data_IF_908412717058
#
_entry.id   IF_908412717058
#
_cell.length_a   1.000
_cell.length_b   1.000
_cell.length_c   1.000
_cell.angle_alpha   90.00
_cell.angle_beta   90.00
_cell.angle_gamma   90.00
#
_symmetry.space_group_name_H-M   'P 1'
#
loop_
_entity.id
_entity.type
_entity.pdbx_description
1 polymer ?
#
# COMPACT_ATOMS: atom_id res chain seq x y z
N UNK A 1 -63.96 -23.47 -17.09
CA UNK A 1 -62.65 -22.40 -17.61
C UNK A 1 -62.11 -22.38 -16.13
N UNK A 2 -60.62 -23.14 -16.35
CA UNK A 2 -59.80 -22.61 -15.14
C UNK A 2 -58.71 -21.69 -16.05
N UNK A 3 -58.98 -20.64 -14.89
CA UNK A 3 -58.07 -19.59 -15.47
C UNK A 3 -56.41 -20.06 -14.92
N UNK A 4 -55.31 -20.14 -15.28
CA UNK A 4 -54.29 -20.27 -14.98
C UNK A 4 -53.59 -19.11 -14.55
N UNK A 5 -53.30 -18.40 -13.61
CA UNK A 5 -52.63 -17.36 -13.35
C UNK A 5 -50.77 -17.32 -13.74
N UNK A 6 -50.57 -16.79 -14.76
CA UNK A 6 -48.68 -16.76 -15.06
C UNK A 6 -48.42 -16.09 -13.98
N UNK A 7 -47.74 -16.45 -13.00
CA UNK A 7 -46.82 -15.20 -12.42
C UNK A 7 -45.70 -14.98 -13.16
N UNK A 8 -45.50 -13.48 -13.33
CA UNK A 8 -44.45 -13.15 -14.10
C UNK A 8 -43.18 -12.97 -13.06
N UNK A 9 -42.09 -13.83 -13.75
CA UNK A 9 -40.92 -13.20 -12.89
C UNK A 9 -40.19 -12.51 -13.15
N UNK A 10 -40.20 -11.63 -13.07
CA UNK A 10 -39.13 -10.39 -13.38
C UNK A 10 -38.09 -10.53 -12.59
N UNK A 11 -37.17 -11.29 -13.51
CA UNK A 11 -35.88 -11.04 -13.12
C UNK A 11 -35.12 -9.79 -13.23
N UNK A 12 -34.72 -9.24 -11.67
CA UNK A 12 -33.79 -7.87 -12.07
C UNK A 12 -32.68 -8.36 -12.36
N UNK A 13 -31.87 -7.47 -13.93
CA UNK A 13 -30.92 -7.68 -14.42
C UNK A 13 -30.31 -7.58 -13.02
N UNK A 14 -29.12 -7.97 -11.86
CA UNK A 14 -28.55 -7.76 -11.51
C UNK A 14 -27.46 -6.69 -12.03
N UNK A 15 -27.18 -5.24 -12.40
CA UNK A 15 -25.87 -5.21 -12.89
C UNK A 15 -24.70 -5.16 -12.04
N UNK A 16 -23.52 -6.06 -12.26
CA UNK A 16 -22.12 -6.03 -11.62
C UNK A 16 -21.72 -4.46 -11.44
N UNK A 17 -21.43 -4.47 -10.28
CA UNK A 17 -20.46 -3.20 -9.93
C UNK A 17 -19.42 -3.03 -11.02
N UNK A 18 -19.25 -1.85 -11.14
CA UNK A 18 -18.18 -1.25 -12.73
C UNK A 18 -17.56 -0.03 -11.73
N UNK A 19 -16.16 -0.23 -12.73
CA UNK A 19 -15.35 1.63 -12.38
C UNK A 19 -16.32 2.75 -13.45
N UNK A 20 -17.18 3.61 -12.47
CA UNK A 20 -17.71 4.56 -12.45
C UNK A 20 -16.48 5.84 -12.44
N UNK A 21 -16.98 6.90 -13.91
CA UNK A 21 -16.46 8.20 -13.51
C UNK A 21 -17.08 8.91 -13.00
N UNK A 22 -16.68 9.76 -12.01
CA UNK A 22 -17.70 10.86 -11.34
C UNK A 22 -17.78 12.42 -11.73
N UNK A 23 -19.09 12.50 -12.40
CA UNK A 23 -19.03 13.81 -13.20
C UNK A 23 -19.55 14.99 -12.17
N UNK A 24 -20.11 14.54 -10.77
CA UNK A 24 -20.70 15.20 -10.06
C UNK A 24 -19.84 16.27 -9.55
N UNK A 25 -19.92 17.64 -8.89
CA UNK A 25 -19.21 18.40 -7.80
C UNK A 25 -18.98 17.46 -6.75
N UNK A 26 -18.10 17.73 -6.39
CA UNK A 26 -17.34 16.72 -5.36
C UNK A 26 -16.48 17.81 -4.57
N UNK A 27 -16.66 19.04 -4.41
CA UNK A 27 -15.92 20.14 -3.89
C UNK A 27 -14.67 20.71 -4.21
N UNK A 28 -13.99 21.18 -3.79
CA UNK A 28 -12.58 22.05 -4.24
C UNK A 28 -11.97 21.27 -5.21
N UNK A 29 -11.80 21.64 -6.10
CA UNK A 29 -10.80 21.06 -6.78
C UNK A 29 -10.13 21.61 -8.10
N UNK A 30 -9.33 22.79 -7.43
CA UNK A 30 -8.27 23.55 -8.64
C UNK A 30 -7.70 23.38 -9.27
N UNK A 31 -7.44 21.84 -9.29
CA UNK A 31 -6.39 21.36 -10.08
C UNK A 31 -7.07 20.40 -11.04
N UNK A 32 -8.57 20.66 -11.07
CA UNK A 32 -9.36 19.31 -11.84
C UNK A 32 -9.05 18.23 -12.47
N UNK A 33 -9.07 17.64 -11.34
CA UNK A 33 -8.49 16.25 -10.99
C UNK A 33 -9.78 15.27 -10.90
N UNK A 34 -10.07 14.69 -11.75
CA UNK A 34 -11.03 13.49 -12.56
C UNK A 34 -11.16 12.44 -11.34
N UNK A 35 -12.31 11.79 -11.02
CA UNK A 35 -11.78 10.53 -10.34
C UNK A 35 -13.00 9.27 -10.97
N UNK A 36 -12.20 8.14 -10.80
CA UNK A 36 -13.20 6.96 -11.31
C UNK A 36 -13.64 6.34 -9.64
N UNK A 37 -14.94 5.90 -9.34
CA UNK A 37 -14.93 5.06 -7.97
C UNK A 37 -15.31 3.62 -8.07
N UNK A 38 -15.15 2.69 -7.62
CA UNK A 38 -15.54 1.70 -7.53
C UNK A 38 -16.49 1.39 -6.44
N UNK A 39 -17.51 0.65 -6.40
CA UNK A 39 -18.86 0.43 -5.45
C UNK A 39 -18.99 -0.53 -5.12
N UNK A 40 -19.14 -1.23 -4.43
CA UNK A 40 -19.24 -3.53 -4.62
C UNK A 40 -21.05 -3.16 -4.42
N UNK A 41 -21.14 -4.19 -5.38
CA UNK A 41 -23.22 -4.59 -5.26
C UNK A 41 -23.65 -4.23 -4.25
N UNK A 42 -23.06 -4.42 -2.70
CA UNK A 42 -23.34 -4.55 -1.01
C UNK A 42 -22.07 -4.09 -0.33
N UNK A 43 -22.78 -3.20 0.10
CA UNK A 43 -21.59 -2.22 0.93
C UNK A 43 -22.26 -2.54 2.62
N UNK A 44 -21.61 -2.58 3.54
CA UNK A 44 -22.32 -2.74 4.89
C UNK A 44 -22.63 -1.04 5.44
N UNK A 45 -22.98 -1.12 6.39
CA UNK A 45 -23.39 -0.10 6.95
C UNK A 45 -21.63 0.63 7.12
N UNK A 46 -21.72 2.07 6.59
CA UNK A 46 -20.36 2.82 7.27
C UNK A 46 -19.27 2.33 6.60
N UNK A 47 -18.81 1.46 5.04
CA UNK A 47 -17.94 1.56 4.49
C UNK A 47 -17.02 2.00 4.58
N UNK A 48 -15.81 1.54 5.12
CA UNK A 48 -14.34 1.90 4.51
C UNK A 48 -14.06 2.20 3.48
N UNK A 49 -13.18 3.30 3.24
CA UNK A 49 -12.56 4.27 1.67
C UNK A 49 -11.13 3.68 1.60
N UNK A 50 -10.60 2.90 0.46
CA UNK A 50 -9.37 3.09 -0.15
C UNK A 50 -9.46 3.78 -1.17
N UNK A 51 -8.17 4.54 -1.24
CA UNK A 51 -7.74 5.75 -2.29
C UNK A 51 -6.56 4.89 -3.20
N UNK A 52 -6.54 4.78 -4.30
CA UNK A 52 -5.39 3.81 -5.32
C UNK A 52 -4.98 5.14 -6.23
N UNK A 53 -4.11 6.24 -6.28
CA UNK A 53 -3.66 6.69 -6.98
C UNK A 53 -2.69 6.10 -7.59
N UNK A 54 -2.81 6.47 -9.47
CA UNK A 54 -2.09 5.52 -10.55
C UNK A 54 -0.31 6.45 -10.23
N UNK A 55 0.52 5.61 -11.01
CA UNK A 55 2.14 6.01 -11.23
C UNK A 55 1.81 6.65 -12.44
N UNK A 56 3.34 7.38 -13.21
CA UNK A 56 3.26 8.73 -13.94
C UNK A 56 3.06 7.55 -15.39
N UNK A 57 2.84 8.58 -16.31
CA UNK A 57 2.34 7.19 -17.01
C UNK A 57 0.68 6.79 -17.57
N UNK A 58 0.89 6.32 -16.30
CA UNK A 58 -0.67 5.75 -16.08
C UNK A 58 -1.77 6.10 -16.06
N UNK A 59 -2.95 5.86 -15.42
CA UNK A 59 -4.52 6.74 -15.42
C UNK A 59 -5.08 5.63 -14.32
N UNK A 60 -6.55 6.34 -13.91
CA UNK A 60 -7.22 5.69 -13.32
C UNK A 60 -7.42 4.00 -13.08
N UNK A 61 -8.17 4.72 -14.94
CA UNK A 61 -8.31 2.81 -14.84
C UNK A 61 -7.20 1.69 -14.98
N UNK A 62 -6.44 2.22 -15.34
CA UNK A 62 -5.38 1.60 -15.70
C UNK A 62 -4.69 0.88 -13.98
N UNK A 63 -4.62 1.72 -12.68
CA UNK A 63 -4.39 1.27 -11.43
C UNK A 63 -5.98 0.21 -10.96
N UNK A 64 -6.72 1.10 -11.49
CA UNK A 64 -8.20 -0.14 -11.21
C UNK A 64 -8.04 -1.70 -11.88
N UNK A 65 -7.89 -1.59 -13.20
CA UNK A 65 -7.13 -3.14 -13.95
C UNK A 65 -5.64 -3.56 -13.61
N UNK A 66 -5.30 -2.73 -12.98
CA UNK A 66 -3.67 -3.18 -12.13
C UNK A 66 -3.44 -3.68 -11.08
N UNK A 67 -4.62 -3.89 -10.09
CA UNK A 67 -4.64 -3.98 -8.74
C UNK A 67 -6.16 -4.64 -8.53
N UNK A 68 -6.29 -5.82 -7.31
CA UNK A 68 -7.06 -6.60 -6.98
C UNK A 68 -7.99 -5.70 -6.26
N UNK A 69 -7.58 -4.51 -5.95
CA UNK A 69 -8.26 -3.46 -4.54
C UNK A 69 -10.07 -3.89 -5.11
N UNK A 70 -10.02 -3.55 -6.09
CA UNK A 70 -11.48 -4.05 -6.66
C UNK A 70 -12.32 -5.37 -6.26
N UNK A 71 -12.09 -6.22 -6.63
CA UNK A 71 -12.54 -7.75 -6.19
C UNK A 71 -12.43 -7.93 -4.31
N UNK A 72 -11.32 -7.14 -3.97
CA UNK A 72 -11.09 -7.49 -2.52
C UNK A 72 -12.36 -6.51 -1.88
N UNK A 73 -12.73 -5.58 -2.43
CA UNK A 73 -13.57 -4.71 -2.06
C UNK A 73 -15.22 -5.05 -2.21
N UNK A 74 -15.27 -5.74 -3.38
CA UNK A 74 -16.33 -6.53 -3.54
C UNK A 74 -16.31 -7.87 -2.54
N UNK A 75 -15.21 -8.43 -2.09
CA UNK A 75 -15.10 -9.05 -0.97
C UNK A 75 -15.75 -8.95 0.38
N UNK A 76 -14.89 -7.54 0.52
CA UNK A 76 -14.94 -7.48 2.05
C UNK A 76 -15.54 -5.85 2.19
N UNK A 77 -16.02 -5.25 1.05
CA UNK A 77 -17.41 -4.43 1.70
C UNK A 77 -16.74 -2.90 2.24
N UNK A 78 -15.36 -2.72 1.56
CA UNK A 78 -15.21 -1.06 1.01
C UNK A 78 -15.15 -0.69 -0.13
N UNK A 79 -14.87 0.99 -0.10
CA UNK A 79 -15.41 1.55 -1.89
C UNK A 79 -13.61 1.98 -2.12
N UNK A 80 -13.43 1.67 -3.34
CA UNK A 80 -12.52 2.27 -3.55
C UNK A 80 -12.51 3.58 -4.75
N UNK A 81 -11.69 4.27 -4.31
CA UNK A 81 -11.29 5.93 -5.05
C UNK A 81 -9.87 5.61 -6.33
N UNK A 82 -10.34 5.65 -7.66
CA UNK A 82 -9.24 6.08 -8.64
C UNK A 82 -9.05 7.11 -8.73
N UNK A 83 -8.56 8.15 -7.94
CA UNK A 83 -8.09 9.14 -8.48
C UNK A 83 -7.41 9.44 -10.03
N UNK A 84 -7.57 10.36 -10.67
CA UNK A 84 -6.19 10.83 -12.10
C UNK A 84 -5.94 12.10 -12.02
N UNK A 85 -4.44 12.38 -11.75
CA UNK A 85 -3.74 12.88 -12.23
C UNK A 85 -4.53 14.32 -12.99
N UNK A 86 -3.98 15.56 -12.34
CA UNK A 86 -4.33 16.49 -13.56
C UNK A 86 -4.37 16.90 -14.61
N UNK A 87 -5.60 17.38 -15.50
CA UNK A 87 -5.49 17.44 -16.67
C UNK A 87 -3.77 17.95 -17.29
N UNK A 88 -3.31 19.16 -16.37
CA UNK A 88 -2.58 19.84 -16.99
C UNK A 88 -1.14 18.83 -17.16
N UNK A 89 -1.23 17.39 -16.38
CA UNK A 89 -0.25 16.77 -16.48
C UNK A 89 -0.43 15.75 -17.60
N UNK A 90 -1.58 15.57 -18.56
CA UNK A 90 -1.62 14.83 -19.21
C UNK A 90 -1.02 15.16 -20.45
N UNK A 91 -0.48 15.88 -20.82
CA UNK A 91 0.48 16.14 -21.72
C UNK A 91 2.28 15.93 -21.78
N UNK A 92 2.50 16.02 -20.36
CA UNK A 92 4.32 15.83 -20.02
C UNK A 92 3.71 14.19 -19.46
N UNK A 93 4.36 14.17 -17.88
CA UNK A 93 4.05 12.53 -17.91
C UNK A 93 2.97 11.94 -16.74
N UNK A 94 1.94 12.43 -17.03
CA UNK A 94 1.17 12.40 -15.83
C UNK A 94 1.21 12.10 -14.61
N UNK A 95 2.22 12.28 -14.19
CA UNK A 95 2.54 12.26 -12.90
C UNK A 95 1.78 12.90 -11.92
N UNK A 96 1.15 12.42 -10.66
CA UNK A 96 1.07 13.60 -9.30
C UNK A 96 1.81 14.91 -9.28
N UNK A 97 1.49 15.57 -8.91
CA UNK A 97 1.97 16.60 -8.53
C UNK A 97 2.19 16.72 -6.87
N UNK A 98 3.48 16.03 -6.45
CA UNK A 98 3.91 16.25 -5.39
C UNK A 98 5.38 16.90 -5.07
N UNK A 99 4.84 18.08 -5.34
CA UNK A 99 6.38 19.35 -5.46
C UNK A 99 6.15 20.94 -5.38
N UNK A 100 4.95 21.19 -6.02
CA UNK A 100 3.96 21.89 -5.88
C UNK A 100 3.84 22.68 -4.05
N UNK A 101 4.07 24.29 -3.64
CA UNK A 101 3.53 23.89 -2.37
C UNK A 101 2.01 23.89 -1.73
N UNK A 102 1.08 24.39 -3.43
CA UNK A 102 -0.42 23.80 -2.82
C UNK A 102 -0.76 22.35 -2.62
N UNK A 103 0.19 21.07 -3.19
CA UNK A 103 0.30 19.73 -2.92
C UNK A 103 0.39 19.64 -1.43
N UNK A 104 1.57 20.09 -0.98
CA UNK A 104 2.54 19.82 0.17
C UNK A 104 2.14 21.09 1.30
N UNK A 105 1.12 21.54 0.98
CA UNK A 105 0.09 22.33 2.41
C UNK A 105 -1.16 22.13 2.25
N UNK A 106 -1.60 21.82 3.59
CA UNK A 106 -3.03 21.99 3.82
C UNK A 106 -3.95 22.46 3.35
N UNK A 107 -5.27 21.89 2.99
CA UNK A 107 -6.07 22.94 1.78
C UNK A 107 -5.41 23.63 1.09
N UNK A 108 -3.88 23.43 0.32
CA UNK A 108 -3.18 24.51 -0.27
C UNK A 108 -3.93 24.49 -1.72
N UNK A 109 -4.63 23.38 -2.28
CA UNK A 109 -5.04 23.41 -3.28
C UNK A 109 -4.72 22.87 -4.79
N UNK A 110 -3.64 22.25 -4.25
CA UNK A 110 -3.10 21.35 -5.28
C UNK A 110 -3.80 19.93 -5.22
N UNK A 111 -3.05 19.45 -6.31
CA UNK A 111 -3.70 18.08 -6.37
C UNK A 111 -4.18 16.86 -5.15
N UNK A 112 -3.48 16.54 -4.02
CA UNK A 112 -4.02 16.54 -2.99
C UNK A 112 -4.45 17.16 -2.17
N UNK A 113 -5.12 18.35 -2.55
CA UNK A 113 -7.14 18.62 -2.32
C UNK A 113 -7.76 17.96 -3.17
N UNK A 114 -7.68 17.92 -4.54
CA UNK A 114 -8.76 17.32 -5.40
C UNK A 114 -8.83 16.17 -4.65
N UNK A 115 -7.93 15.10 -3.93
CA UNK A 115 -8.03 13.70 -3.93
C UNK A 115 -8.83 13.79 -2.43
N UNK A 116 -8.32 14.61 -1.65
CA UNK A 116 -9.26 14.82 -0.18
C UNK A 116 -10.77 14.98 -0.27
N UNK A 117 -11.00 16.50 -1.24
CA UNK A 117 -12.39 16.25 -2.14
C UNK A 117 -13.35 15.28 -2.69
N UNK A 118 -12.34 14.15 -3.05
CA UNK A 118 -12.91 12.89 -3.34
C UNK A 118 -13.78 11.92 -2.42
N UNK A 119 -12.67 12.16 -1.08
CA UNK A 119 -13.18 11.28 -0.05
C UNK A 119 -14.10 11.59 0.54
N UNK A 120 -14.10 13.31 0.72
CA UNK A 120 -15.06 14.00 1.69
C UNK A 120 -16.50 13.62 0.58
N UNK A 121 -16.28 13.62 -0.54
CA UNK A 121 -17.79 13.48 -1.09
C UNK A 121 -17.82 12.04 -0.97
N UNK A 122 -17.50 11.33 -1.17
CA UNK A 122 -17.84 9.79 -1.35
C UNK A 122 -18.10 8.87 0.51
N UNK A 123 -17.94 9.59 1.52
CA UNK A 123 -17.94 9.99 2.87
C UNK A 123 -19.46 10.42 2.95
N UNK A 124 -19.92 11.50 2.31
CA UNK A 124 -21.07 12.03 2.19
C UNK A 124 -22.11 11.61 1.23
N UNK A 125 -21.82 10.89 0.39
CA UNK A 125 -22.50 10.33 -0.79
C UNK A 125 -22.92 8.73 -0.32
N UNK A 126 -22.12 8.15 0.58
CA UNK A 126 -22.39 6.65 0.50
C UNK A 126 -22.15 6.42 2.01
N UNK A 127 -22.01 7.37 2.99
CA UNK A 127 -22.12 7.16 4.59
C UNK A 127 -21.02 5.94 5.08
N UNK A 128 -19.72 6.85 4.49
CA UNK A 128 -19.05 5.87 4.45
C UNK A 128 -18.41 6.38 6.10
N UNK A 129 -17.46 5.50 6.79
CA UNK A 129 -16.80 5.56 7.68
C UNK A 129 -15.41 6.87 7.68
N UNK A 130 -15.52 8.05 8.29
CA UNK A 130 -14.51 8.86 8.01
C UNK A 130 -13.48 8.53 8.69
N UNK A 131 -13.48 7.77 10.05
CA UNK A 131 -12.34 7.50 10.58
C UNK A 131 -11.50 6.58 9.54
N UNK A 132 -12.27 5.31 8.46
CA UNK A 132 -11.75 4.44 8.04
C UNK A 132 -11.66 4.69 6.32
N UNK A 133 -10.86 5.67 6.43
CA UNK A 133 -9.84 6.30 5.03
C UNK A 133 -8.47 5.63 5.15
N UNK A 134 -7.91 5.04 3.66
CA UNK A 134 -6.90 4.76 3.85
C UNK A 134 -6.30 5.09 2.74
N UNK A 135 -4.99 5.15 1.89
CA UNK A 135 -4.37 5.19 1.00
C UNK A 135 -3.48 4.49 0.72
N UNK A 136 -3.47 3.85 -0.50
CA UNK A 136 -2.20 3.12 -1.47
C UNK A 136 -1.67 3.27 -2.57
N UNK A 137 -0.73 3.37 -3.29
CA UNK A 137 -0.23 4.13 -4.39
C UNK A 137 1.60 3.21 -4.97
N UNK A 138 1.78 3.28 -6.47
CA UNK A 138 2.81 2.51 -6.47
C UNK A 138 3.13 4.03 -7.49
N UNK A 139 4.25 4.32 -7.34
CA UNK A 139 5.57 5.23 -7.90
C UNK A 139 5.35 6.82 -7.49
N UNK A 140 4.78 7.83 -8.51
CA UNK A 140 4.01 8.76 -8.09
C UNK A 140 3.05 8.77 -7.23
N UNK A 141 1.70 7.75 -7.32
CA UNK A 141 1.00 7.09 -6.56
C UNK A 141 1.55 6.93 -5.29
N UNK A 142 2.66 6.37 -4.88
CA UNK A 142 3.31 6.16 -3.86
C UNK A 142 3.95 7.18 -3.39
N UNK A 143 4.66 8.58 -4.15
CA UNK A 143 4.61 10.00 -3.70
C UNK A 143 3.42 10.53 -3.08
N UNK A 144 2.49 10.13 -3.98
CA UNK A 144 1.38 11.13 -3.75
C UNK A 144 0.81 10.63 -2.31
N UNK A 145 0.65 9.64 -2.01
CA UNK A 145 0.00 8.49 -1.05
C UNK A 145 0.71 9.04 0.77
N UNK A 146 2.30 9.54 0.38
CA UNK A 146 3.16 9.90 1.31
C UNK A 146 2.43 11.55 1.65
N UNK A 147 2.55 12.30 0.80
CA UNK A 147 1.75 13.36 0.31
C UNK A 147 0.14 13.63 1.41
N UNK A 148 -0.18 13.06 1.09
CA UNK A 148 -1.95 12.96 1.25
C UNK A 148 -1.87 12.67 2.96
N UNK A 149 -1.00 11.87 3.61
CA UNK A 149 -0.57 11.02 5.01
C UNK A 149 -0.19 12.57 5.78
N UNK A 150 1.02 12.91 5.11
CA UNK A 150 1.72 14.45 5.63
C UNK A 150 0.62 15.46 5.46
N UNK A 151 0.04 16.11 4.40
CA UNK A 151 -0.81 17.26 4.30
C UNK A 151 -2.20 17.03 5.03
N UNK A 152 -2.72 15.84 4.93
CA UNK A 152 -3.98 15.59 5.40
C UNK A 152 -3.83 14.06 6.30
N UNK A 153 -3.41 14.70 7.87
CA UNK A 153 -3.24 13.80 8.96
C UNK A 153 -4.48 13.33 9.50
N UNK A 154 -5.46 14.72 8.86
CA UNK A 154 -6.70 14.09 10.05
C UNK A 154 -7.61 13.81 9.43
N UNK A 155 -7.70 13.16 7.87
CA UNK A 155 -8.18 12.60 6.92
C UNK A 155 -7.70 10.79 7.20
N UNK A 156 -6.77 10.48 6.76
CA UNK A 156 -6.23 9.27 6.55
C UNK A 156 -5.92 8.44 7.99
N UNK A 157 -6.85 7.45 8.06
CA UNK A 157 -6.16 6.20 9.18
C UNK A 157 -4.98 5.57 8.57
N UNK A 158 -4.26 5.18 7.41
CA UNK A 158 -3.14 4.66 7.51
C UNK A 158 -2.63 4.82 5.75
N UNK A 159 -2.06 4.33 5.14
CA UNK A 159 -1.32 4.63 3.96
C UNK A 159 -0.13 3.16 3.67
N UNK A 160 -0.02 2.81 2.54
CA UNK A 160 0.86 2.22 2.28
C UNK A 160 1.55 2.52 0.92
N UNK A 161 2.73 3.03 0.90
CA UNK A 161 3.61 3.50 -0.54
C UNK A 161 4.84 2.40 -0.88
N UNK A 162 4.28 2.51 -2.15
CA UNK A 162 5.33 1.13 -2.83
C UNK A 162 6.20 1.98 -3.92
N UNK A 163 7.56 2.45 -3.86
CA UNK A 163 8.48 2.91 -4.81
C UNK A 163 7.84 4.30 -4.87
N UNK A 164 8.07 4.67 -3.10
CA UNK A 164 7.67 6.18 -3.17
C UNK A 164 9.12 6.75 -3.09
N UNK A 165 8.90 8.43 -2.70
CA UNK A 165 10.20 9.32 -2.16
C UNK A 165 9.13 9.89 -0.69
N UNK A 166 10.10 9.97 0.28
CA UNK A 166 9.42 10.86 1.61
C UNK A 166 8.89 12.25 1.14
N UNK A 167 7.74 12.54 1.63
CA UNK A 167 7.02 13.90 1.61
C UNK A 167 7.79 15.39 1.39
N UNK A 168 8.07 15.80 0.47
CA UNK A 168 8.44 17.16 0.21
C UNK A 168 9.82 16.76 0.04
N UNK A 169 10.19 15.19 -0.67
CA UNK A 169 11.42 14.89 -1.31
C UNK A 169 11.67 15.45 -2.90
N UNK A 170 10.22 15.61 -3.53
CA UNK A 170 10.34 16.58 -4.52
C UNK A 170 10.29 18.09 -4.65
N UNK A 171 9.75 18.25 -3.64
CA UNK A 171 9.86 20.00 -3.61
C UNK A 171 11.39 20.68 -4.20
N UNK A 172 10.89 21.38 -5.08
CA UNK A 172 11.98 22.16 -5.65
C UNK A 172 12.83 23.08 -4.80
N UNK A 173 13.70 23.54 -4.85
CA UNK A 173 14.60 24.80 -4.29
C UNK A 173 14.92 25.56 -4.96
N UNK A 174 15.25 26.61 -4.65
CA UNK A 174 15.77 28.04 -5.64
C UNK A 174 14.98 28.86 -6.39
N UNK A 175 15.20 29.15 -7.76
CA UNK A 175 14.48 29.82 -8.49
C UNK A 175 12.97 28.71 -8.65
N UNK A 176 13.19 27.78 -9.02
CA UNK A 176 12.05 26.71 -9.54
C UNK A 176 10.83 26.24 -7.95
N UNK A 177 11.34 27.22 -6.93
CA UNK A 177 10.42 26.93 -5.53
C UNK A 177 9.05 26.81 -5.42
N UNK A 178 8.37 25.88 -5.08
CA UNK A 178 6.73 25.87 -5.48
C UNK A 178 6.16 25.09 -6.86
N UNK A 179 7.30 25.22 -7.55
CA UNK A 179 7.06 24.53 -9.29
C UNK A 179 6.25 23.31 -9.49
N UNK A 180 4.98 23.49 -10.44
CA UNK A 180 3.71 22.48 -10.13
C UNK A 180 4.17 21.15 -10.91
N UNK A 181 4.42 19.95 -10.41
CA UNK A 181 4.39 18.85 -11.25
C UNK A 181 6.31 18.56 -11.87
N UNK A 182 6.61 19.39 -10.60
CA UNK A 182 8.24 19.07 -10.93
C UNK A 182 9.22 17.74 -10.76
N UNK A 183 10.01 17.38 -11.48
CA UNK A 183 10.41 16.13 -11.23
C UNK A 183 12.04 16.74 -10.73
N UNK A 184 12.70 15.99 -9.61
CA UNK A 184 13.33 16.11 -8.71
C UNK A 184 14.77 15.10 -8.73
N UNK A 185 15.41 15.57 -9.78
CA UNK A 185 16.55 14.16 -10.60
C UNK A 185 17.09 14.05 -8.46
N UNK A 186 17.37 15.05 -8.05
CA UNK A 186 18.41 15.16 -6.89
C UNK A 186 17.27 13.65 -6.05
N UNK A 187 16.08 14.12 -5.73
CA UNK A 187 15.37 13.33 -4.97
C UNK A 187 15.29 11.87 -5.69
N UNK A 188 14.88 11.57 -6.54
CA UNK A 188 15.00 10.59 -7.39
C UNK A 188 16.36 9.59 -7.50
N UNK A 189 17.39 10.07 -7.65
CA UNK A 189 18.52 9.80 -7.41
C UNK A 189 19.21 9.69 -6.48
N UNK A 190 18.43 9.95 -5.17
CA UNK A 190 19.11 9.55 -3.42
C UNK A 190 19.82 10.26 -3.13
N UNK A 191 19.93 11.71 -3.91
CA UNK A 191 20.93 12.47 -3.46
C UNK A 191 20.54 13.36 -2.05
N UNK A 192 18.98 13.79 -2.00
CA UNK A 192 18.23 14.93 -1.21
C UNK A 192 18.63 13.43 0.26
N UNK A 193 19.39 14.08 1.30
CA UNK A 193 19.71 13.30 2.59
C UNK A 193 19.31 14.30 3.78
N UNK A 194 18.43 13.99 4.72
CA UNK A 194 18.01 14.68 5.99
C UNK A 194 18.00 14.55 6.86
N UNK A 195 18.04 14.98 8.22
CA UNK A 195 17.90 14.46 9.39
C UNK A 195 16.51 14.13 9.82
N UNK A 196 16.34 13.14 10.41
CA UNK A 196 15.18 12.66 10.75
C UNK A 196 14.00 14.11 11.21
N UNK A 197 14.48 14.84 11.95
CA UNK A 197 14.18 15.91 12.57
C UNK A 197 13.36 17.07 11.29
N UNK A 198 14.65 17.32 10.50
CA UNK A 198 14.58 18.09 9.25
C UNK A 198 13.64 17.24 7.93
N UNK A 199 13.30 16.09 8.40
CA UNK A 199 11.79 15.52 7.66
C UNK A 199 10.64 15.43 8.15
N UNK A 200 10.61 15.40 8.95
CA UNK A 200 9.64 15.67 10.33
C UNK A 200 9.16 16.98 9.88
N UNK A 201 9.80 18.16 10.02
CA UNK A 201 9.56 19.56 10.20
C UNK A 201 9.09 19.99 8.65
N UNK A 202 9.22 19.43 7.38
CA UNK A 202 8.52 19.88 5.85
C UNK A 202 6.95 18.86 6.37
N UNK A 203 6.73 17.98 7.18
CA UNK A 203 5.57 17.07 7.54
C UNK A 203 4.62 18.37 8.27
N UNK A 204 5.31 18.61 9.29
CA UNK A 204 5.08 19.37 9.96
C UNK A 204 4.12 20.99 9.67
N UNK A 205 5.40 21.39 8.84
CA UNK A 205 5.04 22.55 8.07
C UNK A 205 3.65 22.41 6.82
N UNK A 206 3.39 21.38 6.62
CA UNK A 206 2.08 21.34 5.53
C UNK A 206 0.94 21.23 6.64
N UNK A 207 0.71 21.21 8.04
CA UNK A 207 -0.77 21.92 8.25
C UNK A 207 0.18 22.35 9.67
N UNK A 208 0.44 23.40 9.61
CA UNK A 208 0.74 24.04 10.88
C UNK A 208 0.07 24.36 11.91
N UNK A 209 0.45 23.93 13.36
CA UNK A 209 -0.76 23.92 14.23
C UNK A 209 -1.58 22.74 14.93
N UNK A 210 -0.88 21.68 13.50
CA UNK A 210 -2.16 20.29 13.91
C UNK A 210 -1.18 19.87 14.51
N UNK A 211 -1.73 19.30 15.94
CA UNK A 211 -1.41 18.27 17.34
C UNK A 211 -1.91 17.27 17.26
N UNK A 212 -3.06 17.12 16.32
CA UNK A 212 -3.97 15.47 16.09
C UNK A 212 -3.04 14.14 16.10
N UNK A 213 -3.84 13.27 15.48
CA UNK A 213 -3.27 11.65 15.67
C UNK A 213 -2.61 11.84 14.28
N UNK A 214 -1.52 11.33 14.02
CA UNK A 214 -1.13 10.74 12.57
C UNK A 214 -1.10 9.46 12.03
N UNK A 215 -0.95 9.18 11.06
CA UNK A 215 -1.48 8.14 9.94
C UNK A 215 -0.75 6.89 10.35
N UNK A 216 -0.53 5.47 10.65
CA UNK A 216 0.38 4.74 10.51
C UNK A 216 0.42 4.41 8.73
N UNK A 217 2.00 3.59 8.29
CA UNK A 217 2.46 3.80 7.26
C UNK A 217 2.92 2.53 6.97
N UNK A 218 2.62 1.75 6.03
CA UNK A 218 3.92 1.02 5.48
C UNK A 218 4.65 1.77 4.54
N UNK A 219 6.04 1.53 3.90
CA UNK A 219 6.78 1.76 2.87
C UNK A 219 7.45 0.48 2.49
N UNK A 220 7.13 0.18 1.17
CA UNK A 220 7.72 -0.84 0.19
C UNK A 220 8.65 -0.11 -0.51
N UNK A 221 10.05 -0.87 -1.05
CA UNK A 221 10.90 -0.31 -2.22
C UNK A 221 11.60 -1.51 -2.00
N UNK A 222 12.03 -1.24 -4.13
CA UNK A 222 13.13 -3.02 -4.76
C UNK A 222 14.74 -1.63 -4.35
N UNK A 223 15.42 -3.18 -3.78
CA UNK A 223 16.92 -2.79 -3.30
C UNK A 223 17.06 -2.11 -5.16
N UNK A 224 16.90 -2.53 -5.47
CA UNK A 224 17.15 -2.19 -7.42
C UNK A 224 16.59 -1.08 -8.02
N UNK A 225 15.88 -0.63 -7.71
CA UNK A 225 15.05 0.31 -8.43
C UNK A 225 15.96 1.86 -8.80
N UNK A 226 15.61 1.36 -10.31
CA UNK A 226 16.53 2.28 -11.51
C UNK A 226 15.92 3.62 -11.42
N UNK A 227 14.78 4.17 -11.09
CA UNK A 227 13.71 5.07 -11.29
C UNK A 227 14.15 6.37 -9.97
N UNK A 228 13.45 5.48 -8.77
CA UNK A 228 13.56 6.13 -7.24
C UNK A 228 14.19 5.29 -6.64
N UNK A 229 15.96 6.04 -6.48
CA UNK A 229 16.76 4.99 -5.89
C UNK A 229 16.69 4.54 -4.16
N UNK A 230 16.78 3.40 -3.71
CA UNK A 230 16.64 2.94 -3.17
C UNK A 230 17.23 3.57 -1.23
N UNK A 231 17.75 4.78 -2.17
CA UNK A 231 17.89 5.57 -0.77
C UNK A 231 16.67 6.23 -0.17
N UNK A 232 15.91 6.57 -0.74
CA UNK A 232 14.89 7.14 -0.50
C UNK A 232 14.04 6.59 0.41
N UNK A 233 13.81 5.18 0.26
CA UNK A 233 13.44 4.21 1.41
C UNK A 233 13.56 4.78 2.42
N UNK A 234 14.72 4.64 2.95
CA UNK A 234 15.83 4.81 4.10
C UNK A 234 15.37 6.33 4.56
N UNK A 235 15.31 7.22 3.65
CA UNK A 235 14.88 8.75 4.22
C UNK A 235 13.51 8.73 4.53
N UNK A 236 12.48 7.96 4.11
CA UNK A 236 11.04 7.88 4.12
C UNK A 236 10.70 7.44 5.50
N UNK A 237 11.92 6.02 5.73
CA UNK A 237 11.82 5.63 7.29
C UNK A 237 12.39 6.40 8.54
N UNK A 238 13.49 7.40 7.77
CA UNK A 238 13.65 8.50 9.17
C UNK A 238 12.71 9.51 9.23
N UNK A 239 12.28 10.54 7.98
CA UNK A 239 10.55 10.74 8.18
C UNK A 239 9.72 10.31 8.94
N UNK A 240 9.00 9.00 8.98
CA UNK A 240 8.16 8.55 9.26
C UNK A 240 8.18 8.21 10.52
N UNK A 241 9.47 7.76 11.15
CA UNK A 241 9.95 7.13 12.19
C UNK A 241 9.82 8.23 13.20
N UNK A 242 10.26 9.65 12.87
CA UNK A 242 10.48 10.75 13.63
C UNK A 242 8.61 11.61 13.50
N UNK A 243 7.94 11.47 12.68
CA UNK A 243 7.01 11.75 12.56
C UNK A 243 6.18 11.17 13.66
N UNK A 244 6.47 9.75 13.70
CA UNK A 244 5.66 9.28 14.70
C UNK A 244 5.62 8.82 16.10
N UNK A 245 6.93 9.26 16.14
CA UNK A 245 8.09 9.35 17.75
C UNK A 245 8.17 7.67 17.95
N UNK A 246 8.36 7.11 16.72
CA UNK A 246 8.77 5.39 16.82
C UNK A 246 10.21 4.46 16.95
N UNK A 247 11.06 6.11 16.43
CA UNK A 247 12.55 5.60 16.66
C UNK A 247 13.02 4.97 15.20
N UNK A 248 14.19 5.15 14.61
CA UNK A 248 14.37 4.47 13.04
C UNK A 248 15.29 3.65 13.41
N UNK A 249 14.99 2.67 14.64
CA UNK A 249 15.71 1.09 14.77
C UNK A 249 14.76 0.46 14.46
N UNK A 250 14.40 -0.39 14.12
CA UNK A 250 12.72 -1.17 14.07
C UNK A 250 13.71 -2.15 15.37
N UNK A 251 12.32 -2.55 15.63
CA UNK A 251 12.24 -3.22 17.11
C UNK A 251 11.82 -4.76 16.68
N UNK A 252 11.54 -4.89 15.02
CA UNK A 252 11.78 -6.31 15.06
C UNK A 252 12.13 -6.49 13.11
N UNK A 253 13.07 -7.65 12.63
CA UNK A 253 13.50 -7.59 11.22
C UNK A 253 12.91 -9.32 11.00
N UNK A 254 11.91 -9.24 9.80
CA UNK A 254 11.55 -10.83 9.44
C UNK A 254 11.78 -10.63 7.79
N UNK A 255 13.18 -11.75 7.96
CA UNK A 255 13.34 -12.05 5.93
C UNK A 255 12.03 -12.68 5.63
N UNK A 256 12.33 -13.09 4.14
CA UNK A 256 11.22 -13.61 3.72
C UNK A 256 9.77 -13.35 3.53
N UNK A 257 10.17 -11.58 4.10
CA UNK A 257 8.13 -11.35 4.62
C UNK A 257 7.12 -10.33 3.32
N UNK A 258 6.58 -10.53 3.16
CA UNK A 258 5.65 -10.84 3.02
C UNK A 258 6.10 -12.47 1.84
N UNK A 259 6.83 -12.43 1.17
CA UNK A 259 7.45 -13.38 0.10
C UNK A 259 8.74 -13.43 0.33
N UNK A 260 9.25 -14.32 -0.28
CA UNK A 260 11.07 -14.54 -0.42
C UNK A 260 11.70 -13.85 -0.93
N UNK A 261 12.74 -13.39 -0.84
CA UNK A 261 13.82 -11.91 -0.88
C UNK A 261 12.89 -10.66 -0.50
N UNK A 262 12.12 -10.84 -0.21
CA UNK A 262 11.49 -9.48 0.95
C UNK A 262 11.83 -9.34 2.16
N UNK A 263 12.09 -8.29 2.96
CA UNK A 263 12.48 -8.16 4.23
C UNK A 263 11.22 -7.06 5.12
N UNK A 264 10.57 -7.26 5.93
CA UNK A 264 9.81 -6.85 6.53
C UNK A 264 11.16 -6.09 7.90
N UNK A 265 10.55 -4.57 8.14
CA UNK A 265 11.28 -4.36 9.28
C UNK A 265 10.05 -3.14 10.29
N UNK A 266 9.78 -3.35 11.64
CA UNK A 266 8.98 -2.63 12.17
C UNK A 266 9.76 -2.10 13.08
N UNK A 267 8.79 -0.37 13.27
CA UNK A 267 9.30 0.23 13.78
C UNK A 267 8.53 0.68 15.08
N UNK A 268 8.89 0.76 16.55
CA UNK A 268 8.01 1.15 17.84
C UNK A 268 6.68 -0.25 18.31
N UNK A 269 6.85 -0.07 19.30
CA UNK A 269 5.89 -1.66 20.09
C UNK A 269 4.58 -1.90 19.33
N UNK A 270 3.85 -0.55 18.74
CA UNK A 270 2.28 -0.98 17.97
C UNK A 270 2.75 -1.05 16.53
N UNK A 271 3.97 -1.21 15.81
CA UNK A 271 4.20 -1.25 14.71
C UNK A 271 3.40 -0.40 13.32
N UNK A 272 3.38 0.60 13.84
CA UNK A 272 2.90 1.85 12.73
C UNK A 272 3.57 2.13 11.54
N UNK A 273 5.26 2.20 12.33
CA UNK A 273 5.67 2.18 10.89
C UNK A 273 6.07 0.94 10.27
N UNK A 274 5.84 0.58 9.34
CA UNK A 274 6.74 -0.63 8.73
C UNK A 274 7.31 -0.82 7.24
N UNK A 275 8.36 -0.85 7.19
CA UNK A 275 9.58 -0.94 5.94
C UNK A 275 9.73 -2.46 5.30
N UNK A 276 9.26 -2.55 3.98
CA UNK A 276 9.54 -3.55 3.35
C UNK A 276 10.76 -3.30 2.03
N UNK A 277 11.85 -4.29 2.74
CA UNK A 277 12.92 -4.19 1.17
C UNK A 277 12.89 -5.17 0.61
N UNK A 278 12.79 -4.93 -0.83
CA UNK A 278 13.08 -5.68 -1.64
C UNK A 278 13.92 -6.44 -2.24
N UNK A 279 14.48 -7.17 -2.25
CA UNK A 279 15.95 -7.44 -2.62
C UNK A 279 16.03 -7.79 -4.07
N UNK A 280 16.78 -7.22 -5.11
CA UNK A 280 16.77 -7.34 -6.28
C UNK A 280 15.73 -6.72 -7.32
N UNK A 281 14.88 -6.22 -6.55
CA UNK A 281 13.61 -5.59 -7.20
C UNK A 281 14.00 -4.33 -7.64
N UNK A 282 13.44 -4.10 -9.18
CA UNK A 282 13.76 -2.74 -10.17
C UNK A 282 12.60 -2.02 -9.70
N UNK A 283 11.78 -0.81 -10.24
CA UNK A 283 11.27 -0.40 -9.89
C UNK A 283 9.84 -0.23 -10.21
N UNK A 284 9.83 -1.82 -11.01
CA UNK A 284 8.37 -2.52 -11.01
C UNK A 284 8.15 -3.23 -10.35
N UNK A 285 7.90 -2.28 -8.83
CA UNK A 285 7.77 -3.38 -7.73
C UNK A 285 6.14 -3.66 -7.66
N UNK A 286 6.15 -5.21 -7.30
CA UNK A 286 4.66 -5.93 -7.06
C UNK A 286 3.92 -5.39 -6.24
N UNK A 287 2.95 -5.12 -6.23
CA UNK A 287 2.03 -4.82 -4.98
C UNK A 287 1.67 -6.21 -4.48
N UNK A 288 1.44 -5.42 -2.79
CA UNK A 288 1.40 -6.81 -2.07
C UNK A 288 0.01 -6.29 -1.46
N UNK A 289 -1.04 -6.74 -1.98
CA UNK A 289 -2.74 -6.30 -1.29
C UNK A 289 -2.92 -6.52 -0.47
N UNK A 290 -2.65 -8.11 -0.50
CA UNK A 290 -3.25 -9.25 1.04
C UNK A 290 -2.03 -8.09 2.32
N UNK A 291 -1.07 -8.02 2.16
CA UNK A 291 -0.56 -7.12 3.20
C UNK A 291 -1.14 -5.78 3.51
N UNK A 292 -0.75 -5.35 2.62
CA UNK A 292 -2.07 -3.78 2.90
C UNK A 292 -3.41 -3.99 3.73
N UNK A 293 -4.09 -4.93 2.99
CA UNK A 293 -5.46 -5.44 3.65
C UNK A 293 -5.22 -5.89 5.62
N UNK A 294 -4.29 -6.28 5.55
CA UNK A 294 -4.17 -6.67 6.47
C UNK A 294 -3.91 -5.48 7.78
N UNK A 295 -2.49 -4.60 6.98
CA UNK A 295 -2.11 -3.66 7.61
C UNK A 295 -3.27 -2.75 7.69
N UNK A 296 -4.39 -2.36 6.88
CA UNK A 296 -5.48 -1.62 7.19
C UNK A 296 -7.13 -2.08 7.61
N UNK A 297 -6.99 -3.32 7.98
CA UNK A 297 -7.99 -4.00 8.69
C UNK A 297 -8.81 -4.03 7.83
N UNK A 298 -8.70 -3.83 6.23
CA UNK A 298 -10.30 -3.66 5.60
C UNK A 298 -10.87 -4.68 5.29
N UNK A 299 -10.52 -5.81 5.36
CA UNK A 299 -11.73 -7.24 5.54
C UNK A 299 -12.20 -7.63 7.22
N UNK A 300 -11.87 -6.00 8.59
CA UNK A 300 -12.36 -6.69 9.59
C UNK A 300 -13.95 -6.14 9.13
N UNK A 301 -14.53 -6.49 10.15
CA UNK A 301 -15.88 -5.97 10.46
C UNK A 301 -16.52 -5.75 11.79
N UNK A 302 -17.39 -4.58 11.96
CA UNK A 302 -17.79 -4.15 13.51
C UNK A 302 -16.98 -2.91 14.32
N UNK A 303 -17.34 -2.79 14.83
CA UNK A 303 -17.08 -1.31 15.30
C UNK A 303 -15.26 -1.24 16.11
N UNK A 304 -15.12 -2.65 15.78
CA UNK A 304 -13.44 -2.44 16.59
C UNK A 304 -12.43 -2.68 15.59
N UNK A 305 -13.12 -2.67 14.26
CA UNK A 305 -11.83 -2.65 13.24
C UNK A 305 -10.89 -0.77 13.37
N UNK A 306 -9.43 -1.39 12.87
CA UNK A 306 -9.38 -0.45 13.09
C UNK A 306 -9.14 0.83 12.12
N UNK A 307 -9.08 1.83 13.53
CA UNK A 307 -9.79 3.50 13.24
C UNK A 307 -8.71 4.61 12.79
N UNK A 308 -8.91 5.69 12.32
CA UNK A 308 -7.87 6.94 12.42
C UNK A 308 -8.15 7.63 14.20
N UNK A 309 -7.27 7.64 15.03
CA UNK A 309 -6.99 8.24 16.55
C UNK A 309 -6.97 6.90 16.85
N UNK A 310 -7.06 5.27 17.00
CA UNK A 310 -6.89 4.31 17.52
C UNK A 310 -5.45 4.20 17.71
N UNK A 311 -5.27 3.65 19.45
CA UNK A 311 -3.92 3.60 19.81
C UNK A 311 -3.44 4.57 20.83
N UNK A 312 -2.65 4.44 21.69
CA UNK A 312 -1.89 6.29 22.12
C UNK A 312 -1.25 7.01 21.29
N UNK A 313 -1.62 7.99 21.00
CA UNK A 313 -0.82 9.24 20.56
C UNK A 313 0.69 9.57 21.33
N UNK A 314 1.98 8.78 20.55
CA UNK A 314 2.96 9.19 21.70
C UNK A 314 3.34 10.96 21.45
N UNK A 315 2.76 11.61 22.42
CA UNK A 315 3.18 13.00 22.80
C UNK A 315 4.72 12.64 23.15
N UNK A 316 5.49 12.91 21.66
CA UNK A 316 7.40 12.92 22.53
C UNK A 316 7.00 14.54 22.67
N UNK A 317 5.88 15.55 23.44
CA UNK A 317 6.80 17.16 24.02
C UNK A 317 8.09 16.67 24.56
N UNK A 318 9.51 17.92 24.09
CA UNK A 318 10.60 17.96 24.98
C UNK A 318 10.19 18.48 26.32
N UNK A 319 10.04 17.92 26.98
CA UNK A 319 10.04 18.66 28.74
C UNK A 319 9.26 18.42 29.93
N UNK A 320 9.09 17.43 30.09
CA UNK A 320 8.13 17.29 31.52
C UNK A 320 8.88 16.73 32.50
N UNK A 321 9.21 17.01 33.46
CA UNK A 321 10.12 16.35 34.24
C UNK A 321 8.48 15.46 35.73
N UNK A 322 8.21 14.71 35.46
CA UNK A 322 6.95 14.42 36.43
C UNK A 322 7.60 13.28 37.18
N UNK A 323 7.31 14.03 38.63
CA UNK A 323 7.51 12.92 39.63
C UNK A 323 6.92 11.75 39.74
N UNK A 324 7.70 10.99 39.90
CA UNK A 324 7.00 9.91 40.36
C UNK A 324 7.14 9.07 41.74
N UNK A 325 6.40 9.59 42.78
CA UNK A 325 6.28 9.28 44.16
C UNK A 325 6.64 8.14 44.65
N UNK A 326 8.03 7.48 44.37
CA UNK A 326 8.43 6.05 44.88
C UNK A 326 8.43 6.47 47.03
N UNK A 327 7.93 5.72 47.39
CA UNK A 327 7.66 5.63 49.25
C UNK A 327 8.77 5.05 49.32
N UNK A 328 10.24 6.07 50.16
CA UNK A 328 11.31 5.79 50.32
C UNK A 328 11.17 4.17 51.42
N UNK A 329 11.78 3.13 51.42
CA UNK A 329 12.15 2.27 52.18
C UNK A 329 13.34 1.88 52.25
N UNK A 330 14.37 2.93 52.67
CA UNK A 330 15.91 2.43 53.02
C UNK A 330 15.50 0.90 53.92
N UNK A 331 16.72 -0.14 53.57
CA UNK A 331 17.76 -0.82 54.26
C UNK A 331 18.86 -1.49 53.50
N UNK A 332 19.78 -0.71 53.81
CA UNK A 332 21.23 -1.33 53.92
C UNK A 332 21.60 -2.87 53.41
N UNK A 333 22.71 -2.50 52.25
CA UNK A 333 23.59 -3.49 51.97
C UNK A 333 24.84 -4.09 53.28
N UNK A 334 25.30 -4.96 52.66
CA UNK A 334 26.60 -5.39 53.61
C UNK A 334 26.47 -6.84 52.96
N UNK A 335 28.17 -7.44 52.60
CA UNK A 335 28.55 -8.67 51.92
C UNK A 335 28.26 -9.42 51.87
N UNK A 336 28.32 -10.27 50.87
CA UNK A 336 29.14 -11.83 50.77
C UNK A 336 30.24 -12.34 49.73
N UNK A 337 30.87 -13.17 50.27
CA UNK A 337 31.99 -13.62 49.78
C UNK A 337 32.00 -14.34 48.75
N UNK A 338 33.25 -13.78 47.80
CA UNK A 338 33.97 -14.94 46.94
C UNK A 338 33.99 -16.49 46.74
N UNK A 339 33.61 -17.54 45.49
CA UNK A 339 34.47 -18.66 45.58
C UNK A 339 34.85 -19.20 44.33
N UNK A 340 36.00 -19.11 43.79
CA UNK A 340 36.35 -19.69 42.24
C UNK A 340 36.46 -21.01 42.56
N UNK A 341 36.14 -21.88 41.59
CA UNK A 341 36.52 -23.58 41.18
C UNK A 341 36.53 -23.36 39.72
N UNK A 342 37.81 -24.37 39.41
CA UNK A 342 38.46 -24.09 38.34
C UNK A 342 38.25 -26.04 38.07
N UNK A 343 38.43 -26.27 36.61
CA UNK A 343 38.67 -27.50 36.14
C UNK A 343 37.69 -28.43 35.59
N UNK A 344 37.39 -28.73 34.19
CA UNK A 344 38.33 -29.52 33.42
C UNK A 344 37.77 -29.73 32.16
N UNK A 345 38.84 -29.59 31.27
CA UNK A 345 38.78 -30.08 29.68
C UNK A 345 38.20 -31.69 29.79
N UNK A 346 37.11 -32.26 28.83
CA UNK A 346 37.12 -33.58 28.70
C UNK A 346 36.85 -33.40 26.88
N UNK A 347 37.16 -34.00 26.18
CA UNK A 347 37.62 -34.29 24.49
C UNK A 347 36.21 -34.95 24.32
N UNK A 348 35.90 -34.48 23.25
CA UNK A 348 34.48 -35.36 22.33
C UNK A 348 35.27 -35.96 21.50
N UNK A 349 35.02 -37.09 21.55
CA UNK A 349 35.32 -37.83 19.79
C UNK A 349 34.45 -38.19 19.09
N UNK A 350 35.42 -37.61 17.97
CA UNK A 350 34.55 -37.34 16.81
C UNK A 350 34.35 -38.81 15.81
N UNK A 351 33.09 -39.37 15.95
CA UNK A 351 32.38 -40.51 15.39
C UNK A 351 32.20 -40.29 13.85
N UNK A 352 32.59 -40.20 13.09
CA UNK A 352 32.47 -40.16 11.22
C UNK A 352 31.31 -41.95 11.01
N UNK A 353 30.25 -40.83 10.64
CA UNK A 353 29.24 -41.59 10.21
C UNK A 353 29.15 -41.25 8.30
N UNK A 354 29.38 -42.87 8.15
CA UNK A 354 29.14 -42.81 6.83
C UNK A 354 28.27 -42.80 5.93
N UNK A 355 27.37 -42.07 5.19
CA UNK A 355 25.73 -41.98 4.81
C UNK A 355 26.12 -42.26 3.48
N UNK A 356 26.06 -43.61 2.78
CA UNK A 356 25.91 -44.28 1.58
C UNK A 356 25.06 -43.85 1.13
N UNK A 357 24.49 -42.88 -0.25
CA UNK A 357 23.72 -42.34 -0.68
C UNK A 357 23.08 -43.71 -1.50
N UNK A 358 22.09 -44.07 -2.01
CA UNK A 358 21.52 -45.14 -2.54
C UNK A 358 20.49 -44.24 -3.54
N UNK A 359 21.08 -44.17 -4.92
CA UNK A 359 20.34 -43.56 -5.78
C UNK A 359 18.85 -44.69 -6.03
N UNK A 360 18.07 -43.92 -5.79
CA UNK A 360 16.44 -44.95 -6.19
C UNK A 360 15.86 -43.92 -7.14
N UNK A 361 15.86 -44.33 -8.33
CA UNK A 361 15.23 -44.08 -9.84
C UNK A 361 13.88 -44.71 -9.36
N UNK A 362 12.96 -43.73 -9.32
CA UNK A 362 11.68 -43.80 -9.45
C UNK A 362 10.74 -43.66 -10.78
N UNK A 363 10.57 -44.65 -11.45
CA UNK A 363 9.72 -44.87 -12.60
C UNK A 363 8.90 -43.96 -12.15
N UNK A 364 8.17 -42.79 -13.18
CA UNK A 364 6.75 -42.24 -13.51
C UNK A 364 6.17 -43.28 -14.43
N UNK A 365 5.06 -43.98 -13.92
CA UNK A 365 3.88 -44.84 -14.62
C UNK A 365 3.34 -43.32 -14.97
N UNK A 366 3.08 -43.32 -16.11
CA UNK A 366 2.21 -42.37 -17.04
C UNK A 366 0.57 -42.77 -16.75
N UNK A 367 -0.54 -41.81 -15.62
CA UNK A 367 -1.54 -42.09 -15.87
C UNK A 367 -2.22 -41.38 -16.55
N UNK A 368 -2.87 -41.51 -18.00
CA UNK A 368 -3.88 -40.60 -18.46
C UNK A 368 -5.12 -40.82 -18.48
N UNK A 369 -5.61 -39.84 -17.29
CA UNK A 369 -6.97 -39.54 -17.09
C UNK A 369 -7.62 -38.33 -18.23
N UNK A 370 -8.66 -39.15 -18.99
CA UNK A 370 -9.32 -38.38 -19.78
C UNK A 370 -10.10 -37.76 -18.60
N UNK A 371 -9.39 -35.59 -18.11
CA UNK A 371 -10.57 -34.94 -17.76
C UNK A 371 -11.61 -34.25 -18.94
N UNK A 372 -12.81 -34.30 -18.31
CA UNK A 372 -13.87 -33.75 -18.51
C UNK A 372 -13.28 -32.01 -19.34
N UNK A 373 -14.37 -32.01 -20.53
CA UNK A 373 -14.13 -30.32 -21.09
C UNK A 373 -14.30 -29.66 -19.46
N UNK A 374 -13.10 -28.78 -19.45
CA UNK A 374 -12.45 -28.05 -18.31
C UNK A 374 -13.40 -26.27 -18.98
N UNK A 375 -14.16 -26.22 -17.97
CA UNK A 375 -15.21 -24.38 -18.37
C UNK A 375 -13.62 -23.55 -19.01
N UNK A 376 -14.10 -22.94 -20.31
CA UNK A 376 -13.20 -22.14 -20.96
C UNK A 376 -12.90 -20.72 -19.47
N UNK A 377 -11.59 -20.06 -19.39
CA UNK A 377 -11.62 -19.12 -18.56
C UNK A 377 -12.38 -18.04 -18.84
N UNK A 378 -12.90 -16.94 -17.96
CA UNK A 378 -13.78 -15.72 -18.84
C UNK A 378 -12.89 -14.58 -19.12
N UNK A 379 -13.44 -14.04 -19.88
CA UNK A 379 -12.70 -12.87 -20.78
C UNK A 379 -11.99 -11.81 -19.31
N UNK A 380 -10.70 -11.38 -20.36
CA UNK A 380 -9.97 -10.63 -19.19
C UNK A 380 -8.95 -12.01 -17.70
N UNK A 381 -9.36 -13.31 -17.97
CA UNK A 381 -8.77 -14.46 -16.86
C UNK A 381 -7.55 -14.62 -17.17
N UNK A 382 -6.67 -14.82 -16.01
CA UNK A 382 -5.75 -15.61 -16.43
C UNK A 382 -5.92 -16.90 -16.97
N UNK A 383 -5.04 -17.44 -18.35
CA UNK A 383 -5.03 -18.63 -19.39
C UNK A 383 -3.85 -19.03 -19.35
N UNK A 384 -2.67 -18.77 -19.06
CA UNK A 384 -1.69 -18.90 -19.55
C UNK A 384 -0.61 -18.31 -17.95
N UNK A 385 0.88 -18.81 -18.32
CA UNK A 385 2.36 -18.58 -17.67
C UNK A 385 2.84 -19.92 -16.67
N UNK A 386 3.85 -19.73 -17.25
CA UNK A 386 4.63 -20.81 -16.09
C UNK A 386 4.42 -21.02 -14.91
N UNK A 387 3.68 -22.35 -14.38
CA UNK A 387 3.06 -22.21 -12.95
C UNK A 387 2.01 -22.26 -13.05
N UNK A 388 1.42 -22.12 -13.89
CA UNK A 388 -0.36 -21.76 -14.09
C UNK A 388 -1.10 -22.85 -13.98
N UNK A 389 -2.14 -23.53 -13.30
CA UNK A 389 -2.67 -24.68 -13.53
C UNK A 389 -4.06 -24.84 -13.35
N UNK A 390 -4.56 -23.44 -14.06
CA UNK A 390 -6.11 -22.97 -14.18
C UNK A 390 -6.32 -23.35 -15.97
N UNK A 391 -7.42 -23.13 -16.35
CA UNK A 391 -7.83 -23.04 -17.59
C UNK A 391 -7.18 -22.79 -18.26
N UNK A 392 -6.70 -23.23 -19.29
CA UNK A 392 -5.64 -22.29 -20.85
C UNK A 392 -6.20 -21.86 -21.65
N UNK A 393 -7.66 -22.43 -22.23
CA UNK A 393 -8.52 -21.79 -23.07
C UNK A 393 -9.35 -20.88 -22.43
N UNK A 394 -9.60 -19.87 -23.30
CA UNK A 394 -10.89 -18.68 -23.24
C UNK A 394 -12.19 -19.41 -23.46
N UNK A 395 -13.27 -19.05 -22.79
CA UNK A 395 -14.42 -19.53 -23.29
C UNK A 395 -14.86 -18.31 -24.30
N UNK A 396 -14.15 -17.22 -23.83
CA UNK A 396 -14.58 -16.30 -25.45
C UNK A 396 -13.15 -15.51 -25.68
N UNK A 397 -12.85 -15.78 -27.01
CA UNK A 397 -11.22 -14.50 -27.32
C UNK A 397 -10.27 -15.39 -27.60
N UNK A 398 -8.81 -15.19 -27.51
CA UNK A 398 -7.65 -15.87 -27.63
C UNK A 398 -6.94 -15.55 -26.41
N UNK A 399 -6.30 -16.37 -25.88
CA UNK A 399 -5.17 -16.80 -24.65
C UNK A 399 -3.83 -16.08 -25.60
N UNK A 400 -3.45 -14.64 -25.08
CA UNK A 400 -2.30 -13.88 -25.14
C UNK A 400 -1.10 -14.23 -24.47
N UNK A 401 0.28 -14.41 -24.52
CA UNK A 401 0.75 -14.08 -23.73
C UNK A 401 1.62 -13.17 -23.42
N UNK A 402 1.68 -12.28 -21.94
CA UNK A 402 1.76 -11.21 -21.92
C UNK A 402 3.62 -11.24 -21.58
N UNK A 403 3.57 -12.42 -20.83
CA UNK A 403 5.21 -12.41 -20.53
C UNK A 403 4.96 -13.77 -20.41
N UNK A 404 6.47 -14.36 -19.99
CA UNK A 404 6.28 -16.05 -19.88
C UNK A 404 5.56 -16.26 -18.53
N UNK A 405 5.24 -15.67 -17.80
CA UNK A 405 4.76 -15.80 -16.26
C UNK A 405 2.98 -16.08 -16.22
N UNK A 406 2.79 -15.43 -17.20
CA UNK A 406 1.23 -14.35 -17.74
C UNK A 406 0.44 -14.47 -18.86
N UNK A 407 -0.45 -15.27 -19.15
CA UNK A 407 -1.24 -14.91 -20.20
C UNK A 407 -2.55 -14.65 -20.20
N UNK A 408 -3.48 -14.15 -20.64
CA UNK A 408 -4.72 -13.82 -20.36
C UNK A 408 -5.57 -13.64 -21.49
N UNK A 409 -7.16 -14.20 -21.17
CA UNK A 409 -8.31 -14.04 -22.27
C UNK A 409 -8.73 -12.64 -22.88
N UNK A 410 -8.21 -12.48 -23.82
CA UNK A 410 -8.30 -11.14 -24.65
C UNK A 410 -9.29 -11.30 -25.83
N UNK A 411 -9.83 -10.28 -26.28
CA UNK A 411 -10.95 -10.62 -27.97
C UNK A 411 -10.03 -10.91 -28.94
N UNK A 412 -10.61 -11.97 -29.63
CA UNK A 412 -10.01 -12.27 -30.99
C UNK A 412 -10.16 -10.89 -31.75
N UNK A 413 -8.82 -9.88 -31.95
CA UNK A 413 -8.94 -8.79 -32.79
C UNK A 413 -9.44 -9.17 -33.96
N UNK A 414 -10.57 -8.78 -34.93
CA UNK A 414 -10.95 -8.52 -35.86
C UNK A 414 -10.24 -8.34 -36.83
N UNK A 415 -9.50 -8.71 -37.90
CA UNK A 415 -8.88 -7.47 -38.84
C UNK A 415 -9.44 -6.35 -39.23
N UNK A 416 -8.91 -5.22 -39.26
CA UNK A 416 -9.45 -4.04 -39.61
C UNK A 416 -9.66 -4.48 -40.99
N UNK A 417 -10.22 -4.20 -41.41
CA UNK A 417 -10.39 -4.27 -43.33
C UNK A 417 -10.79 -2.67 -43.48
N UNK A 418 -9.13 -1.93 -43.95
CA UNK A 418 -8.57 -0.72 -44.16
C UNK A 418 -9.82 0.03 -45.31
#
# INVERSE_FOLDING_TARGET
>A
MKTVAVLSLLSSLASAASLTLVTENFGPNPRNNPFYIYVPDVLPPNPAILVNPHWCHGTAPAAFSGSQYATLASQHGFIVIYPQSSPAQANSDKCWDVSSNETLTHNGGGDSLGVVSMVKWTISKYNADPKRVFVTGVSSGGMMTQVLLGSYPDVFAAGAAFAGVPFGCFAPAGNNTGAFGYWSDDCAKGRVTKTPAQWADLVRSAYPGYDGWRPKLQLFHGTSDEILDYVNHQEGIKQWAEVLGVGSTPVSVTPNTPISGWTKSVYGAEGWLEGYSAAGVPHDIRVQEATVMAFFELACKGEDCFRWGDGEWCDAEPGATTTSSAVVVSTTRAPVTTASASTSTAGVTTTSTTSTSSRVTTTFVTSTSTAAPAAGQSMWGQCGGMGFIGPTACAVGTCTMHNPYYGQCVPTQGIPQW
#
